data_IF_908415550282
#
_entry.id   IF_908415550282
#
_cell.length_a   1.000
_cell.length_b   1.000
_cell.length_c   1.000
_cell.angle_alpha   90.00
_cell.angle_beta   90.00
_cell.angle_gamma   90.00
#
_symmetry.space_group_name_H-M   'P 1'
#
loop_
_entity.id
_entity.type
_entity.pdbx_description
1 polymer ?
#
# COMPACT_ATOMS: atom_id res chain seq x y z
N UNK A 1 -3.35 7.24 -37.30
CA UNK A 1 -2.61 6.27 -36.26
C UNK A 1 -1.56 6.88 -35.57
N UNK A 2 -0.87 7.54 -34.87
CA UNK A 2 0.22 7.57 -34.44
C UNK A 2 1.01 6.54 -34.12
N UNK A 3 2.07 6.38 -34.72
CA UNK A 3 3.04 5.15 -33.77
C UNK A 3 2.87 5.03 -32.99
N UNK A 4 3.01 3.89 -31.77
CA UNK A 4 3.14 3.80 -30.47
C UNK A 4 4.41 4.71 -30.33
N UNK A 5 4.89 5.48 -29.54
CA UNK A 5 5.98 5.48 -29.11
C UNK A 5 6.78 4.53 -28.69
N UNK A 6 8.41 4.34 -28.73
CA UNK A 6 9.02 3.44 -28.51
C UNK A 6 8.74 2.92 -26.64
N UNK A 7 9.07 1.86 -26.72
CA UNK A 7 8.49 1.29 -25.25
C UNK A 7 10.37 1.72 -24.59
N UNK A 8 10.21 2.43 -23.44
CA UNK A 8 11.21 1.84 -22.25
C UNK A 8 12.15 0.81 -22.08
N UNK A 9 13.47 0.69 -22.83
CA UNK A 9 13.71 -0.70 -22.32
C UNK A 9 14.65 -0.67 -20.91
N UNK A 10 14.30 0.45 -20.46
CA UNK A 10 14.93 0.14 -18.66
C UNK A 10 16.31 -0.27 -18.37
N UNK A 11 17.28 -0.05 -19.52
CA UNK A 11 18.48 -0.10 -19.70
C UNK A 11 19.51 0.17 -18.34
N UNK A 12 18.96 1.06 -17.44
CA UNK A 12 19.81 1.43 -16.11
C UNK A 12 18.86 1.62 -15.74
N UNK A 13 18.57 1.06 -14.22
CA UNK A 13 17.95 1.42 -13.10
C UNK A 13 19.00 1.40 -11.89
N UNK A 14 18.34 3.02 -11.58
CA UNK A 14 19.56 3.50 -10.56
C UNK A 14 18.81 2.97 -9.20
N UNK A 15 19.65 2.57 -8.32
CA UNK A 15 19.23 2.15 -7.02
C UNK A 15 19.89 3.42 -5.86
N UNK A 16 20.14 4.34 -6.03
CA UNK A 16 20.45 5.31 -5.52
C UNK A 16 19.68 7.04 -5.78
N UNK A 17 19.39 7.59 -4.53
CA UNK A 17 18.67 8.86 -5.19
C UNK A 17 19.05 9.58 -6.10
N UNK A 18 18.36 10.38 -7.05
CA UNK A 18 18.89 11.08 -8.24
C UNK A 18 19.86 12.16 -7.88
N UNK A 19 20.90 12.47 -8.12
CA UNK A 19 21.77 13.75 -7.72
C UNK A 19 21.25 15.14 -7.60
N UNK A 20 20.21 15.51 -8.25
CA UNK A 20 19.23 16.81 -8.56
C UNK A 20 18.15 16.38 -7.77
N UNK A 21 18.39 15.62 -6.85
CA UNK A 21 16.98 15.58 -5.30
C UNK A 21 18.03 15.74 -4.07
N UNK A 22 17.93 17.30 -3.73
CA UNK A 22 18.81 18.09 -2.52
C UNK A 22 18.21 18.12 -1.32
N UNK A 23 16.09 17.79 -1.20
CA UNK A 23 15.98 17.91 -0.33
C UNK A 23 15.54 16.40 0.27
N UNK A 24 15.96 15.28 0.12
CA UNK A 24 16.12 14.20 0.87
C UNK A 24 17.32 13.46 -0.11
N UNK A 25 18.41 13.75 0.96
CA UNK A 25 19.79 13.36 0.59
C UNK A 25 20.37 11.72 0.57
N UNK A 26 18.92 11.02 0.86
CA UNK A 26 19.11 9.41 1.03
C UNK A 26 19.37 8.95 2.58
N UNK A 27 19.15 7.79 2.95
CA UNK A 27 19.31 7.12 4.40
C UNK A 27 20.94 6.56 4.36
N UNK A 28 21.78 6.63 4.70
CA UNK A 28 23.18 5.97 4.59
C UNK A 28 23.29 4.91 4.85
N UNK A 29 23.94 3.91 3.83
CA UNK A 29 24.38 2.57 4.16
C UNK A 29 24.58 1.93 5.62
N UNK A 30 25.45 3.12 6.46
CA UNK A 30 25.10 2.21 7.67
C UNK A 30 23.85 2.25 8.90
N UNK A 31 23.50 3.85 8.27
CA UNK A 31 22.14 4.26 8.94
C UNK A 31 21.11 3.05 8.98
N UNK A 32 20.71 2.76 7.73
CA UNK A 32 20.11 1.26 7.69
C UNK A 32 20.52 -0.11 8.02
N UNK A 33 21.83 -0.59 7.98
CA UNK A 33 22.14 -1.54 8.50
C UNK A 33 21.60 -1.49 10.04
N UNK A 34 22.16 -0.74 10.98
CA UNK A 34 21.83 -0.11 12.12
C UNK A 34 20.07 0.04 12.18
N UNK A 35 19.44 0.33 11.30
CA UNK A 35 18.25 0.54 11.86
C UNK A 35 17.44 -0.60 11.29
N UNK A 36 18.12 -1.86 11.00
CA UNK A 36 17.33 -3.08 10.79
C UNK A 36 17.87 -4.54 11.94
N UNK A 37 18.90 -3.58 12.62
CA UNK A 37 19.58 -4.49 13.49
C UNK A 37 18.58 -5.12 14.59
N UNK A 38 18.69 -6.25 15.36
CA UNK A 38 18.25 -6.98 16.51
C UNK A 38 18.50 -5.97 17.58
N UNK A 39 19.86 -5.51 17.51
CA UNK A 39 20.77 -5.49 18.89
C UNK A 39 21.98 -4.29 18.32
N UNK A 40 22.59 -3.67 19.47
CA UNK A 40 23.00 -2.41 19.08
C UNK A 40 24.71 -3.41 18.36
N UNK A 41 25.13 -3.25 17.25
CA UNK A 41 26.32 -3.54 16.76
C UNK A 41 27.36 -2.40 17.26
N UNK A 42 28.30 -3.53 17.19
CA UNK A 42 30.03 -2.70 17.46
C UNK A 42 30.16 -2.31 15.96
N UNK A 43 30.81 -0.80 16.12
CA UNK A 43 31.40 0.12 14.87
C UNK A 43 31.85 -1.12 13.77
N UNK A 44 33.04 -1.90 13.96
CA UNK A 44 33.71 -2.48 13.31
C UNK A 44 32.70 -3.77 12.69
N UNK A 45 31.24 -4.27 13.10
CA UNK A 45 30.53 -5.08 12.52
C UNK A 45 29.65 -4.43 11.77
N UNK A 46 29.51 -3.06 12.48
CA UNK A 46 28.56 -2.09 11.37
C UNK A 46 28.96 -1.47 9.80
N UNK A 47 30.33 -1.08 10.09
CA UNK A 47 31.28 -1.06 9.05
C UNK A 47 31.15 -2.44 8.12
N UNK A 48 31.49 -2.91 8.87
CA UNK A 48 30.92 -4.78 7.67
C UNK A 48 29.99 -4.72 6.68
N UNK A 49 28.45 -4.60 7.43
CA UNK A 49 27.46 -5.00 7.48
C UNK A 49 27.40 -3.43 6.38
N UNK A 50 27.67 -2.64 6.45
CA UNK A 50 27.60 -1.33 5.63
C UNK A 50 28.38 -1.19 4.47
N UNK A 51 29.39 -2.07 4.29
CA UNK A 51 30.23 -2.17 3.45
C UNK A 51 29.61 -3.22 2.71
N UNK A 52 29.01 -4.42 2.91
CA UNK A 52 28.37 -5.35 2.41
C UNK A 52 27.19 -4.83 1.91
N UNK A 53 26.75 -3.93 2.58
CA UNK A 53 25.32 -3.20 1.91
C UNK A 53 25.73 -2.24 0.33
N UNK A 54 26.82 -1.76 0.88
CA UNK A 54 27.49 -0.70 -0.13
C UNK A 54 28.03 -1.31 -1.32
N UNK A 55 28.51 -2.38 -0.93
CA UNK A 55 29.33 -3.45 -2.27
C UNK A 55 28.19 -4.31 -3.28
N UNK A 56 27.01 -3.68 -3.67
CA UNK A 56 26.73 -3.89 -4.74
C UNK A 56 25.31 -5.15 -4.73
N UNK A 57 24.97 -5.45 -3.75
CA UNK A 57 24.16 -6.75 -3.70
C UNK A 57 22.52 -6.43 -3.68
N UNK A 58 22.78 -5.60 -2.33
CA UNK A 58 21.29 -5.06 -1.35
C UNK A 58 20.76 -3.65 -1.63
N UNK A 59 21.48 -2.83 -2.01
CA UNK A 59 20.84 -1.91 -3.20
C UNK A 59 20.06 -2.24 -4.56
N UNK A 60 20.94 -3.71 -5.12
CA UNK A 60 20.26 -3.83 -6.28
C UNK A 60 19.10 -4.94 -6.03
N UNK A 61 18.28 -5.23 -4.68
CA UNK A 61 17.24 -5.64 -4.67
C UNK A 61 16.34 -5.24 -3.61
N UNK A 62 16.69 -4.29 -2.86
CA UNK A 62 16.23 -2.85 -1.76
C UNK A 62 16.63 -1.31 -2.41
N UNK A 63 16.54 -1.13 -2.84
CA UNK A 63 16.86 0.57 -3.38
C UNK A 63 16.83 1.02 -2.59
N UNK A 64 17.12 2.75 -2.43
CA UNK A 64 16.62 3.83 -1.64
C UNK A 64 15.54 4.31 -2.14
N UNK A 65 14.65 4.80 -0.99
CA UNK A 65 13.52 5.63 -1.85
C UNK A 65 13.88 6.86 -3.51
N UNK A 66 12.79 6.81 -3.77
CA UNK A 66 13.22 7.55 -5.06
C UNK A 66 13.59 9.33 -4.78
N UNK A 67 12.66 9.51 -3.74
CA UNK A 67 12.58 10.81 -3.73
C UNK A 67 12.50 11.78 -4.66
N UNK A 68 11.64 11.87 -5.35
CA UNK A 68 10.82 12.99 -6.53
C UNK A 68 10.34 13.81 -6.12
N UNK A 69 10.19 14.33 -6.89
CA UNK A 69 9.65 16.29 -6.42
C UNK A 69 8.21 15.77 -6.34
N UNK A 70 7.55 16.15 -5.08
CA UNK A 70 6.05 16.19 -5.01
C UNK A 70 6.03 14.55 -4.10
N UNK A 71 6.73 13.55 -3.83
CA UNK A 71 6.83 12.37 -3.07
C UNK A 71 7.26 13.04 -1.19
N UNK A 72 6.46 11.86 -0.63
CA UNK A 72 5.69 12.02 0.58
C UNK A 72 7.10 12.65 1.37
N UNK A 73 8.18 11.85 1.46
CA UNK A 73 10.15 12.13 1.70
C UNK A 73 10.16 13.61 1.56
N UNK A 74 9.99 14.19 0.27
CA UNK A 74 9.95 15.23 -0.33
C UNK A 74 9.44 16.57 0.16
N UNK A 75 8.03 16.55 0.53
CA UNK A 75 6.78 17.42 1.13
C UNK A 75 7.56 17.25 2.69
N UNK A 76 7.75 16.43 4.03
CA UNK A 76 8.00 15.71 4.64
C UNK A 76 9.21 15.29 4.86
N UNK A 77 10.81 15.83 5.08
CA UNK A 77 11.80 15.44 4.83
C UNK A 77 11.89 15.04 6.22
N UNK A 78 11.22 15.56 6.88
CA UNK A 78 11.37 15.33 8.73
C UNK A 78 10.83 14.38 9.10
N UNK A 79 10.13 13.81 8.17
CA UNK A 79 9.19 12.75 9.05
C UNK A 79 10.21 11.63 9.89
N UNK A 80 9.73 11.23 11.03
CA UNK A 80 10.65 10.38 11.90
C UNK A 80 10.82 9.04 11.54
N UNK A 81 12.31 8.80 11.45
CA UNK A 81 12.73 7.55 11.60
C UNK A 81 12.06 6.24 12.15
N UNK A 82 11.68 5.15 12.25
CA UNK A 82 11.16 4.01 12.87
C UNK A 82 12.17 2.35 12.48
N UNK A 83 12.81 2.73 13.14
CA UNK A 83 14.24 1.52 13.82
C UNK A 83 13.15 0.59 14.16
N UNK A 84 13.62 -1.13 13.99
CA UNK A 84 13.21 -2.26 14.47
C UNK A 84 13.18 -2.17 15.90
N UNK A 85 14.42 -1.57 16.60
CA UNK A 85 14.82 -1.20 17.55
C UNK A 85 13.60 -0.60 18.75
N UNK A 86 13.36 0.78 17.93
CA UNK A 86 12.32 1.42 18.47
C UNK A 86 10.96 0.29 18.62
N UNK A 87 10.43 0.07 17.08
CA UNK A 87 9.39 -0.42 17.20
C UNK A 87 9.12 -1.89 17.77
N UNK A 88 10.14 -2.67 18.47
CA UNK A 88 10.68 -3.66 19.27
C UNK A 88 10.42 -3.14 20.58
N UNK A 89 10.46 -1.84 21.11
CA UNK A 89 10.52 -1.28 21.96
C UNK A 89 9.45 -0.70 22.62
N UNK A 90 8.38 -0.22 21.98
CA UNK A 90 7.23 0.54 21.44
C UNK A 90 6.10 -0.07 22.52
N UNK A 91 5.85 0.51 23.69
CA UNK A 91 4.92 0.12 24.42
C UNK A 91 3.93 -0.06 24.20
N UNK A 92 2.82 1.49 23.72
CA UNK A 92 1.61 1.44 23.12
C UNK A 92 1.48 0.56 21.84
N UNK A 93 2.73 -0.16 21.18
CA UNK A 93 2.27 -1.22 19.92
C UNK A 93 1.20 -2.17 20.23
N UNK A 94 0.23 -3.00 20.07
CA UNK A 94 -0.62 -3.68 19.70
C UNK A 94 0.77 -5.36 20.04
N UNK A 95 0.13 -6.37 20.60
CA UNK A 95 1.13 -7.56 20.98
C UNK A 95 0.66 -8.85 20.09
N UNK A 96 1.29 -9.18 19.46
CA UNK A 96 0.74 -10.52 18.87
C UNK A 96 1.68 -11.52 19.67
N UNK A 97 0.85 -12.78 19.66
CA UNK A 97 0.57 -14.25 19.86
C UNK A 97 0.39 -14.42 21.54
N UNK A 98 0.83 -15.35 21.93
CA UNK A 98 0.90 -16.07 23.53
C UNK A 98 -0.39 -15.50 24.62
N UNK A 99 -0.23 -13.57 24.34
CA UNK A 99 -1.07 -13.11 25.36
C UNK A 99 -1.85 -12.58 24.77
N UNK A 100 -1.73 -12.23 23.48
CA UNK A 100 -2.46 -12.02 22.37
C UNK A 100 -3.62 -11.62 21.29
N UNK A 101 -3.94 -11.31 20.68
CA UNK A 101 -5.07 -11.27 19.69
C UNK A 101 -4.13 -11.62 18.02
N UNK A 102 -4.63 -12.73 17.21
CA UNK A 102 -3.82 -13.57 16.68
C UNK A 102 -4.48 -13.15 14.99
N UNK A 103 -5.40 -13.00 14.73
CA UNK A 103 -6.20 -13.33 13.82
C UNK A 103 -6.46 -11.70 13.07
N UNK A 104 -6.05 -11.83 11.77
CA UNK A 104 -7.13 -10.51 10.67
C UNK A 104 -8.02 -10.91 10.57
N UNK A 105 -9.00 -9.94 10.24
CA UNK A 105 -10.18 -9.96 9.45
C UNK A 105 -9.93 -9.26 8.39
N UNK A 106 -11.02 -9.67 7.29
CA UNK A 106 -11.43 -8.60 5.94
C UNK A 106 -12.30 -8.43 6.04
N UNK A 107 -13.33 -7.34 5.92
CA UNK A 107 -14.67 -7.19 5.52
C UNK A 107 -14.44 -6.27 4.34
N UNK A 108 -15.63 -7.18 3.62
CA UNK A 108 -15.60 -6.98 2.24
C UNK A 108 -16.96 -5.16 1.88
N UNK A 109 -17.17 -4.97 1.28
CA UNK A 109 -17.77 -3.62 0.92
C UNK A 109 -18.82 -3.93 1.30
N UNK A 110 -19.62 -2.61 1.99
CA UNK A 110 -20.76 -2.68 2.67
C UNK A 110 -21.61 -2.39 1.57
N UNK A 111 -22.63 -3.27 1.06
CA UNK A 111 -24.51 -3.78 -0.07
C UNK A 111 -24.71 -2.61 0.62
N UNK A 112 -25.17 -2.10 -0.43
CA UNK A 112 -26.89 -1.75 -0.47
C UNK A 112 -27.76 -2.36 -0.08
N UNK A 113 -28.72 -2.00 0.94
CA UNK A 113 -29.97 -2.70 1.27
C UNK A 113 -30.73 -2.82 0.18
N UNK A 114 -31.32 -4.18 0.25
CA UNK A 114 -31.95 -4.95 -0.89
C UNK A 114 -33.86 -4.07 -0.30
N UNK A 115 -33.73 -3.28 -1.73
CA UNK A 115 -35.17 -2.76 -2.04
C UNK A 115 -34.45 -1.30 -1.83
N UNK A 116 -33.17 -0.62 -1.20
CA UNK A 116 -33.62 0.72 -1.50
C UNK A 116 -32.81 0.92 -2.91
N UNK A 117 -31.78 0.32 -3.38
CA UNK A 117 -31.34 0.14 -4.90
C UNK A 117 -32.07 0.97 -5.35
N UNK A 118 -33.42 1.19 -5.64
CA UNK A 118 -33.75 2.22 -6.29
C UNK A 118 -33.77 3.84 -6.24
N UNK A 119 -32.80 3.85 -6.91
CA UNK A 119 -32.29 5.50 -6.54
C UNK A 119 -31.62 5.85 -5.08
N UNK A 120 -31.28 4.88 -4.29
CA UNK A 120 -30.10 5.26 -2.88
C UNK A 120 -28.96 4.74 -3.19
N UNK A 121 -27.73 5.63 -3.42
CA UNK A 121 -26.27 5.70 -3.74
C UNK A 121 -26.17 4.66 -5.22
N UNK A 122 -27.43 4.87 -6.29
CA UNK A 122 -27.18 5.10 -7.39
C UNK A 122 -26.18 5.23 -7.93
N UNK A 123 -24.87 4.69 -8.26
CA UNK A 123 -24.07 4.79 -9.11
C UNK A 123 -23.00 5.79 -8.76
N UNK A 124 -22.76 5.63 -6.95
CA UNK A 124 -21.86 5.70 -6.39
C UNK A 124 -20.40 5.63 -6.72
N UNK A 125 -20.38 4.35 -6.85
CA UNK A 125 -19.11 3.42 -7.30
C UNK A 125 -19.31 3.22 -8.95
N UNK A 126 -19.80 3.74 -9.40
CA UNK A 126 -19.49 3.95 -11.14
C UNK A 126 -18.43 4.99 -11.33
N UNK A 127 -17.36 4.52 -11.47
CA UNK A 127 -16.07 5.57 -12.41
C UNK A 127 -16.63 6.22 -13.38
N UNK A 128 -17.23 7.41 -13.34
CA UNK A 128 -17.31 8.36 -15.10
C UNK A 128 -16.14 8.42 -16.06
N UNK A 129 -15.73 7.59 -16.69
CA UNK A 129 -14.87 7.58 -17.45
C UNK A 129 -15.03 7.00 -19.01
N UNK A 130 -15.16 7.88 -19.78
CA UNK A 130 -15.19 7.98 -21.45
C UNK A 130 -14.20 6.20 -21.85
N UNK A 131 -15.40 5.48 -22.27
CA UNK A 131 -14.85 4.47 -23.39
C UNK A 131 -15.34 2.97 -22.91
N UNK A 132 -15.10 2.20 -24.33
CA UNK A 132 -15.63 0.77 -24.52
C UNK A 132 -14.71 -0.46 -23.00
N UNK A 133 -14.09 0.24 -22.73
CA UNK A 133 -13.09 -0.77 -22.08
C UNK A 133 -13.58 -0.96 -20.07
N UNK A 134 -14.58 0.52 -20.01
CA UNK A 134 -15.08 0.58 -18.96
C UNK A 134 -15.90 -0.33 -18.30
N UNK A 135 -16.64 -1.15 -19.26
CA UNK A 135 -17.72 -1.90 -18.76
C UNK A 135 -17.03 -3.41 -18.94
N UNK A 136 -15.99 -3.70 -19.52
CA UNK A 136 -15.24 -4.84 -19.52
C UNK A 136 -14.50 -5.36 -18.42
N UNK A 137 -13.92 -4.44 -17.70
CA UNK A 137 -13.62 -4.50 -16.63
C UNK A 137 -14.10 -4.58 -15.16
N UNK A 138 -15.52 -3.91 -14.94
CA UNK A 138 -15.98 -4.10 -14.09
C UNK A 138 -16.78 -4.87 -14.01
N UNK A 139 -16.63 -6.11 -15.05
CA UNK A 139 -17.72 -7.05 -15.20
C UNK A 139 -16.62 -8.20 -15.32
N UNK A 140 -15.18 -8.01 -14.89
CA UNK A 140 -14.43 -9.69 -15.19
C UNK A 140 -14.39 -10.33 -13.58
N UNK A 141 -14.06 -8.91 -12.57
CA UNK A 141 -13.95 -9.92 -11.46
C UNK A 141 -14.38 -9.31 -10.11
N UNK A 142 -15.91 -8.71 -10.45
CA UNK A 142 -16.39 -7.74 -9.26
C UNK A 142 -16.86 -8.94 -7.70
N UNK A 143 -16.79 -9.91 -8.50
CA UNK A 143 -17.92 -11.21 -7.31
C UNK A 143 -16.30 -11.96 -6.09
N UNK A 144 -16.38 -11.86 -5.07
CA UNK A 144 -15.41 -12.86 -4.35
C UNK A 144 -13.97 -12.23 -4.45
N UNK A 145 -13.29 -11.06 -4.82
CA UNK A 145 -12.27 -11.11 -4.97
C UNK A 145 -11.48 -10.53 -3.44
N UNK A 146 -12.68 -10.33 -2.23
CA UNK A 146 -12.28 -10.22 -0.98
C UNK A 146 -11.44 -11.37 -0.84
N UNK A 147 -11.98 -12.60 -1.41
CA UNK A 147 -11.17 -14.01 -0.77
C UNK A 147 -9.55 -14.09 -0.90
N UNK A 148 -9.59 -13.30 -2.69
CA UNK A 148 -7.99 -13.30 -2.95
C UNK A 148 -7.24 -12.16 -2.49
N UNK A 149 -8.10 -11.19 -1.52
CA UNK A 149 -7.26 -10.33 -0.43
C UNK A 149 -6.72 -11.15 1.03
N UNK A 150 -7.60 -11.84 1.25
CA UNK A 150 -7.70 -13.25 2.63
C UNK A 150 -6.72 -13.81 1.73
N UNK A 151 -6.48 -14.27 0.92
CA UNK A 151 -5.25 -15.67 0.63
C UNK A 151 -4.17 -14.43 0.19
N UNK A 152 -3.79 -13.03 -0.15
CA UNK A 152 -2.51 -12.31 -0.18
C UNK A 152 -2.12 -12.13 1.01
N UNK A 153 -2.98 -11.60 2.01
CA UNK A 153 -2.82 -11.22 3.04
C UNK A 153 -2.17 -11.97 4.15
N UNK A 154 -2.92 -13.43 3.83
CA UNK A 154 -2.44 -14.47 4.54
C UNK A 154 -0.93 -14.93 4.05
N UNK A 155 -0.23 -14.60 3.02
CA UNK A 155 0.92 -14.79 2.40
C UNK A 155 1.95 -13.41 2.56
N UNK A 156 1.41 -12.75 2.78
CA UNK A 156 1.79 -11.24 3.35
C UNK A 156 2.41 -11.37 4.82
N UNK A 157 1.24 -11.78 5.23
CA UNK A 157 1.47 -11.81 7.05
C UNK A 157 1.53 -13.26 7.69
N UNK A 158 2.21 -13.93 6.57
CA UNK A 158 2.65 -15.25 7.14
C UNK A 158 2.82 -15.51 8.57
N UNK A 159 2.12 -16.86 8.78
CA UNK A 159 2.46 -17.07 10.15
C UNK A 159 1.30 -16.41 11.56
N UNK A 160 0.42 -15.57 10.66
CA UNK A 160 -1.30 -15.14 11.07
C UNK A 160 -2.41 -15.25 10.68
N UNK A 161 -3.37 -16.00 11.07
CA UNK A 161 -4.62 -16.36 9.92
C UNK A 161 -5.66 -15.19 9.98
N UNK A 162 -5.59 -15.00 8.14
CA UNK A 162 -6.53 -14.28 7.86
C UNK A 162 -7.99 -14.57 7.63
N UNK A 163 -8.93 -13.89 7.62
CA UNK A 163 -10.21 -14.85 7.87
C UNK A 163 -11.52 -14.02 7.31
N UNK A 164 -12.02 -13.99 6.42
CA UNK A 164 -13.55 -13.38 5.91
C UNK A 164 -14.22 -12.93 6.71
N UNK A 165 -14.90 -11.61 7.67
CA UNK A 165 -15.84 -11.59 8.64
C UNK A 165 -17.02 -11.33 7.58
N UNK A 166 -18.15 -11.86 7.84
CA UNK A 166 -19.35 -11.80 7.35
C UNK A 166 -19.91 -10.54 7.76
N UNK A 167 -20.12 -10.33 6.14
CA UNK A 167 -20.44 -8.93 5.65
C UNK A 167 -22.02 -8.63 5.92
N UNK A 168 -22.27 -9.93 5.96
CA UNK A 168 -24.28 -10.39 5.38
C UNK A 168 -25.01 -9.24 6.83
N UNK A 169 -24.84 -8.97 7.61
CA UNK A 169 -24.92 -7.24 8.25
C UNK A 169 -24.94 -6.12 8.03
N UNK A 170 -23.69 -6.28 7.43
CA UNK A 170 -23.32 -4.68 6.69
C UNK A 170 -23.96 -4.07 5.61
N UNK A 171 -24.60 -2.90 6.05
CA UNK A 171 -25.45 -2.45 4.80
C UNK A 171 -25.86 -0.85 4.78
N UNK A 172 -25.56 -0.05 3.32
CA UNK A 172 -25.92 1.45 3.72
C UNK A 172 -27.76 1.98 3.85
N UNK A 173 -28.05 2.24 4.29
CA UNK A 173 -29.47 2.68 4.20
C UNK A 173 -29.70 3.98 4.57
N UNK A 174 -30.36 4.46 3.50
CA UNK A 174 -30.78 5.97 4.26
C UNK A 174 -31.05 6.30 5.64
N UNK A 175 -30.59 7.38 5.70
CA UNK A 175 -30.67 8.19 7.38
C UNK A 175 -31.92 8.62 7.97
N UNK A 176 -31.92 7.85 8.47
CA UNK A 176 -33.73 8.93 9.66
C UNK A 176 -33.49 9.89 10.21
N UNK A 177 -33.83 10.90 9.57
CA UNK A 177 -33.92 12.18 9.79
C UNK A 177 -35.92 12.03 10.32
N UNK A 178 -35.99 11.53 11.35
CA UNK A 178 -37.06 11.57 12.27
C UNK A 178 -36.52 12.64 13.38
N UNK A 179 -36.90 13.79 13.08
CA UNK A 179 -36.70 15.24 14.37
C UNK A 179 -37.62 14.56 14.90
N UNK A 180 -37.50 14.30 16.08
CA UNK A 180 -38.57 14.59 17.52
C UNK A 180 -38.88 16.10 17.21
N UNK A 181 -40.54 15.83 17.39
CA UNK A 181 -41.27 17.42 17.04
C UNK A 181 -40.53 18.28 17.38
N UNK A 182 -40.52 19.40 16.62
CA UNK A 182 -39.94 20.44 17.14
C UNK A 182 -41.33 21.30 18.10
N UNK A 183 -40.86 21.87 19.42
CA UNK A 183 -41.56 22.21 20.08
C UNK A 183 -41.92 24.21 19.60
N UNK A 184 -42.52 24.17 19.28
CA UNK A 184 -43.44 25.69 18.47
C UNK A 184 -42.53 26.56 19.86
N UNK A 185 -41.57 27.14 18.76
CA UNK A 185 -41.01 28.35 19.73
C UNK A 185 -40.93 29.07 18.64
N UNK A 186 -41.77 30.27 18.69
CA UNK A 186 -41.85 31.32 17.82
C UNK A 186 -40.25 32.25 18.30
N UNK A 187 -39.11 32.77 17.31
CA UNK A 187 -37.98 33.27 17.50
C UNK A 187 -38.16 33.89 16.26
N UNK A 188 -38.53 35.24 16.30
CA UNK A 188 -38.66 36.02 15.05
C UNK A 188 -36.78 36.91 15.54
N UNK A 189 -36.13 36.40 14.47
CA UNK A 189 -34.92 37.73 14.29
C UNK A 189 -34.08 36.99 12.76
N UNK A 190 -33.83 38.65 11.95
CA UNK A 190 -33.07 38.64 10.95
C UNK A 190 -31.71 38.68 11.37
N UNK A 191 -30.75 38.14 10.62
CA UNK A 191 -29.42 38.06 10.30
C UNK A 191 -29.02 37.23 9.51
N UNK A 192 -29.00 37.51 8.15
CA UNK A 192 -27.99 36.19 7.28
C UNK A 192 -26.58 36.45 7.02
N UNK A 193 -26.32 35.16 8.26
CA UNK A 193 -25.18 34.95 8.78
C UNK A 193 -25.50 33.60 7.53
N UNK A 194 -24.52 33.01 6.36
CA UNK A 194 -24.51 32.02 5.99
C UNK A 194 -24.09 30.89 7.13
N UNK A 195 -25.00 29.97 8.00
CA UNK A 195 -24.93 28.68 8.41
C UNK A 195 -24.12 27.82 7.73
N UNK A 196 -23.41 27.64 8.11
CA UNK A 196 -22.37 26.02 8.05
C UNK A 196 -23.46 24.87 7.41
N UNK A 197 -23.84 24.51 6.62
CA UNK A 197 -24.54 23.72 5.95
C UNK A 197 -23.68 22.32 6.70
N UNK A 198 -25.34 21.87 7.21
CA UNK A 198 -25.33 20.70 8.41
C UNK A 198 -24.66 19.78 7.23
N UNK A 199 -23.57 18.28 8.23
CA UNK A 199 -23.03 17.56 6.71
C UNK A 199 -24.56 16.61 6.72
N UNK A 200 -24.51 15.88 5.16
CA UNK A 200 -25.26 15.06 4.87
C UNK A 200 -24.57 13.69 5.42
N UNK A 201 -25.97 12.55 5.69
CA UNK A 201 -25.74 11.42 6.27
C UNK A 201 -26.40 10.34 5.69
N UNK A 202 -25.31 8.96 5.29
CA UNK A 202 -26.36 7.99 5.39
C UNK A 202 -25.99 6.97 6.41
N UNK A 203 -26.91 5.81 6.76
CA UNK A 203 -26.54 5.32 7.67
C UNK A 203 -26.00 4.14 7.39
N UNK A 204 -24.63 3.38 7.71
CA UNK A 204 -23.68 2.02 7.97
C UNK A 204 -24.63 1.12 8.99
N UNK A 205 -25.77 0.46 8.87
CA UNK A 205 -26.38 -0.54 9.27
C UNK A 205 -24.94 -1.52 9.86
N UNK A 206 -24.97 -1.86 11.32
CA UNK A 206 -24.33 -3.60 11.37
C UNK A 206 -24.95 -4.11 12.11
N UNK A 207 -24.50 -4.97 13.02
CA UNK A 207 -25.23 -5.86 13.33
C UNK A 207 -26.09 -5.74 15.04
N UNK A 208 -25.37 -4.52 15.49
CA UNK A 208 -25.54 -3.87 16.76
C UNK A 208 -26.14 -2.23 16.41
N UNK A 209 -25.95 -1.75 15.80
CA UNK A 209 -26.53 -0.04 15.80
C UNK A 209 -26.56 0.44 14.46
N UNK A 210 -27.10 1.45 14.08
CA UNK A 210 -26.88 2.24 13.11
C UNK A 210 -25.59 3.53 12.89
N UNK A 211 -24.69 3.10 12.82
CA UNK A 211 -23.48 4.28 12.56
C UNK A 211 -23.94 5.33 10.89
N UNK A 212 -23.33 7.27 11.27
CA UNK A 212 -23.89 7.93 10.77
C UNK A 212 -22.46 7.72 9.84
N UNK A 213 -22.58 7.96 8.08
CA UNK A 213 -21.54 8.29 7.60
C UNK A 213 -21.94 9.36 6.72
N UNK A 214 -20.81 10.44 6.83
CA UNK A 214 -20.75 11.65 6.19
C UNK A 214 -20.59 11.41 5.08
N UNK A 215 -21.20 11.78 4.07
CA UNK A 215 -20.65 12.39 2.58
C UNK A 215 -20.88 13.39 2.06
N UNK A 216 -20.30 14.07 0.97
CA UNK A 216 -20.10 14.89 0.35
C UNK A 216 -19.96 14.45 -1.42
N UNK A 217 -20.73 15.54 -2.30
CA UNK A 217 -21.33 15.32 -3.77
C UNK A 217 -20.12 16.29 -4.33
N UNK A 218 -19.31 15.85 -5.25
CA UNK A 218 -18.56 15.60 -6.44
C UNK A 218 -18.88 16.08 -8.08
N UNK A 219 -19.59 16.63 -8.33
CA UNK A 219 -20.19 16.75 -9.55
C UNK A 219 -19.68 16.91 -10.54
N UNK A 220 -18.08 17.10 -10.36
CA UNK A 220 -17.04 17.37 -11.62
C UNK A 220 -16.04 16.27 -11.14
N UNK A 221 -16.12 15.21 -10.37
CA UNK A 221 -14.78 14.47 -10.43
C UNK A 221 -15.52 13.05 -10.84
N UNK A 222 -14.45 11.86 -11.22
CA UNK A 222 -14.71 10.47 -11.34
C UNK A 222 -15.91 9.87 -10.85
N UNK A 223 -15.61 10.24 -9.68
CA UNK A 223 -16.88 10.08 -8.82
C UNK A 223 -18.17 10.70 -8.76
N UNK A 224 -19.07 10.57 -8.46
CA UNK A 224 -20.16 11.34 -8.18
C UNK A 224 -20.09 12.23 -6.77
N UNK A 225 -20.03 11.21 -5.48
CA UNK A 225 -19.95 11.12 -4.20
C UNK A 225 -18.44 10.36 -3.88
N UNK A 226 -18.00 11.34 -2.25
CA UNK A 226 -17.60 10.75 -1.62
C UNK A 226 -18.02 10.53 -0.21
N UNK A 227 -17.94 9.31 0.48
CA UNK A 227 -18.07 8.87 2.19
C UNK A 227 -16.67 9.21 3.07
N UNK A 228 -16.96 9.74 4.13
CA UNK A 228 -15.76 10.00 5.18
C UNK A 228 -15.33 8.93 5.63
N UNK A 229 -14.01 8.67 5.78
CA UNK A 229 -13.21 7.85 5.99
C UNK A 229 -13.22 7.43 7.40
N UNK A 230 -13.02 8.20 8.37
CA UNK A 230 -12.95 8.29 9.76
C UNK A 230 -14.41 7.71 10.22
N UNK A 231 -15.50 8.36 9.83
CA UNK A 231 -16.92 7.85 10.12
C UNK A 231 -16.97 6.16 9.75
N UNK A 232 -16.37 5.85 8.76
CA UNK A 232 -16.23 4.26 8.21
C UNK A 232 -14.64 3.67 9.32
N UNK A 233 -13.71 4.18 9.59
CA UNK A 233 -13.18 3.34 10.74
C UNK A 233 -13.94 3.66 11.68
N UNK A 234 -14.43 4.84 12.70
CA UNK A 234 -15.18 4.25 13.61
C UNK A 234 -16.31 3.03 13.30
N UNK A 235 -17.19 3.09 12.21
CA UNK A 235 -18.01 1.74 12.10
C UNK A 235 -16.69 0.53 12.38
N UNK A 236 -15.60 0.24 11.55
CA UNK A 236 -14.95 -0.37 11.84
C UNK A 236 -14.63 -1.27 12.97
N UNK A 237 -14.33 0.24 14.03
CA UNK A 237 -13.83 -0.39 15.41
C UNK A 237 -15.56 -1.07 15.87
N UNK A 238 -16.32 -0.55 15.62
CA UNK A 238 -17.49 -0.68 16.42
C UNK A 238 -17.75 -2.43 16.41
N UNK A 239 -17.45 -2.83 14.84
CA UNK A 239 -17.43 -4.51 14.34
C UNK A 239 -16.00 -5.40 14.62
N UNK A 240 -15.34 -4.96 15.32
CA UNK A 240 -13.83 -5.18 15.27
C UNK A 240 -14.40 -6.55 16.34
N UNK A 241 -14.01 -8.22 16.04
CA UNK A 241 -14.03 -9.17 16.39
C UNK A 241 -13.30 -8.92 17.77
N UNK A 242 -13.78 -9.77 19.29
CA UNK A 242 -12.94 -9.74 20.06
C UNK A 242 -11.66 -10.34 20.13
N UNK A 243 -11.24 -11.56 19.12
CA UNK A 243 -10.41 -11.96 18.97
C UNK A 243 -9.37 -11.74 17.92
N UNK A 244 -9.93 -10.75 17.23
CA UNK A 244 -8.84 -10.08 16.19
C UNK A 244 -7.98 -9.28 16.36
N UNK A 245 -6.66 -9.65 15.79
CA UNK A 245 -5.69 -8.55 15.58
C UNK A 245 -5.94 -7.49 15.51
N UNK A 246 -6.30 -7.71 14.11
CA UNK A 246 -6.66 -6.44 13.16
C UNK A 246 -8.11 -6.60 12.19
N UNK A 247 -8.85 -6.08 11.85
CA UNK A 247 -9.75 -5.70 11.01
C UNK A 247 -9.29 -4.61 10.11
N UNK A 248 -9.34 -5.27 8.47
CA UNK A 248 -9.69 -4.59 6.92
C UNK A 248 -10.88 -4.28 6.95
N UNK A 249 -11.71 -3.17 6.69
CA UNK A 249 -12.64 -3.40 5.82
C UNK A 249 -12.17 -2.43 4.54
N UNK A 250 -12.77 -3.24 3.62
CA UNK A 250 -12.74 -2.96 1.84
C UNK A 250 -14.03 -1.80 1.63
N UNK A 251 -13.80 -1.37 0.54
CA UNK A 251 -14.61 0.14 0.42
C UNK A 251 -14.87 0.19 -1.19
N UNK A 252 -15.82 0.27 -1.80
CA UNK A 252 -15.94 0.52 -3.44
C UNK A 252 -15.83 2.22 -3.52
N UNK A 253 -16.17 2.74 -2.67
CA UNK A 253 -16.81 4.23 -2.76
C UNK A 253 -15.39 4.86 -2.92
N UNK A 254 -15.35 6.21 -3.35
CA UNK A 254 -14.39 6.90 -3.17
C UNK A 254 -14.18 7.64 -1.83
N UNK A 255 -13.35 8.23 -0.98
CA UNK A 255 -13.19 8.68 0.14
C UNK A 255 -12.82 10.03 0.25
N UNK A 256 -12.86 10.78 1.14
CA UNK A 256 -12.33 11.82 1.82
C UNK A 256 -12.36 11.48 3.66
N UNK A 257 -11.37 12.67 4.21
CA UNK A 257 -11.46 12.56 5.85
C UNK A 257 -11.36 14.09 6.06
N UNK A 258 -11.12 15.21 5.80
CA UNK A 258 -11.25 16.39 6.05
C UNK A 258 -11.23 16.92 4.31
N UNK A 259 -11.85 18.86 4.63
CA UNK A 259 -12.20 19.63 3.71
C UNK A 259 -10.96 19.99 2.87
N UNK A 260 -9.91 19.54 3.00
CA UNK A 260 -8.30 20.08 2.24
C UNK A 260 -8.41 18.97 1.48
N UNK A 261 -8.48 17.46 2.10
CA UNK A 261 -8.46 16.57 0.97
C UNK A 261 -9.03 16.73 -0.38
N UNK A 262 -8.39 16.28 -1.46
CA UNK A 262 -8.80 16.07 -2.67
C UNK A 262 -9.90 14.43 -2.64
N UNK A 263 -8.72 13.53 -2.07
CA UNK A 263 -9.26 11.69 -2.14
C UNK A 263 -8.09 11.27 -0.62
N UNK A 264 -9.05 10.12 -0.32
CA UNK A 264 -7.84 9.29 0.11
C UNK A 264 -7.88 8.02 -0.10
N UNK A 265 -7.50 7.65 -0.10
CA UNK A 265 -7.52 6.13 -0.85
C UNK A 265 -7.21 4.94 0.15
N UNK A 266 -7.02 5.08 1.73
CA UNK A 266 -7.13 4.35 2.52
C UNK A 266 -6.24 4.77 3.92
N UNK A 267 -6.38 4.58 4.78
CA UNK A 267 -6.15 4.70 6.29
C UNK A 267 -5.79 3.95 7.31
N UNK A 268 -5.23 3.78 8.42
CA UNK A 268 -5.19 2.76 9.72
C UNK A 268 -5.43 3.80 10.99
N UNK A 269 -6.49 3.13 12.05
CA UNK A 269 -6.64 3.42 13.02
C UNK A 269 -5.54 2.74 14.02
N UNK A 270 -4.10 2.88 13.42
CA UNK A 270 -2.93 1.46 13.85
C UNK A 270 -3.70 1.02 15.84
N UNK A 271 -3.25 1.84 16.76
CA UNK A 271 -3.78 1.43 18.07
C UNK A 271 -5.14 0.88 18.49
N UNK A 272 -6.13 1.68 17.22
CA UNK A 272 -7.45 1.18 17.76
C UNK A 272 -7.72 -0.44 16.49
N UNK A 273 -6.82 -0.78 15.87
CA UNK A 273 -6.08 -2.60 15.39
C UNK A 273 -7.33 -2.51 14.05
N UNK A 274 -7.76 -0.65 13.71
CA UNK A 274 -8.67 -0.95 11.90
C UNK A 274 -8.07 -0.15 11.24
N UNK A 275 -8.12 -1.02 10.02
CA UNK A 275 -7.97 0.17 8.34
C UNK A 275 -8.83 0.04 7.81
N UNK A 276 -9.37 0.95 6.80
CA UNK A 276 -10.17 0.88 5.89
C UNK A 276 -9.25 1.26 4.53
N UNK A 277 -9.71 0.50 3.25
CA UNK A 277 -9.00 0.92 2.16
C UNK A 277 -10.27 1.15 0.75
N UNK A 278 -10.30 1.83 -0.10
CA UNK A 278 -11.00 1.81 -0.86
C UNK A 278 -10.44 1.68 -2.31
N UNK A 279 -11.57 1.26 -2.89
CA UNK A 279 -10.34 0.86 -4.36
C UNK A 279 -10.67 2.24 -5.28
N UNK A 280 -11.66 2.91 -5.31
CA UNK A 280 -12.24 3.90 -6.27
C UNK A 280 -11.17 4.55 -6.95
N UNK A 281 -10.19 4.87 -6.35
CA UNK A 281 -9.32 5.62 -7.13
C UNK A 281 -7.84 4.79 -7.71
N UNK A 282 -8.02 3.66 -7.26
CA UNK A 282 -7.05 2.66 -7.94
C UNK A 282 -7.20 2.15 -8.90
N UNK A 283 -8.83 2.37 -9.72
CA UNK A 283 -9.30 2.34 -10.98
C UNK A 283 -8.50 2.59 -12.21
N UNK A 284 -7.79 1.28 -12.45
CA UNK A 284 -6.68 1.79 -14.09
C UNK A 284 -7.38 2.55 -15.04
N UNK A 285 -8.79 2.26 -15.29
CA UNK A 285 -9.08 3.39 -16.29
C UNK A 285 -8.97 5.59 -15.65
N UNK A 286 -8.57 5.26 -14.70
CA UNK A 286 -8.37 6.56 -14.34
C UNK A 286 -6.74 7.11 -14.48
N UNK A 287 -5.94 5.85 -14.68
CA UNK A 287 -4.77 6.01 -14.78
C UNK A 287 -3.99 7.22 -15.99
N UNK A 288 -4.50 7.46 -16.76
CA UNK A 288 -4.20 8.54 -17.89
C UNK A 288 -4.45 9.74 -17.34
N UNK A 289 -5.85 10.34 -16.78
CA UNK A 289 -5.84 11.66 -16.31
C UNK A 289 -5.78 11.62 -15.07
N UNK A 290 -5.24 10.63 -13.77
CA UNK A 290 -3.92 10.87 -12.98
C UNK A 290 -2.67 10.66 -13.11
N UNK A 291 -2.50 10.60 -14.38
CA UNK A 291 -0.70 10.88 -14.92
C UNK A 291 -0.13 9.90 -13.82
N UNK A 292 -0.77 8.51 -13.92
CA UNK A 292 -0.43 7.03 -12.74
C UNK A 292 0.53 6.83 -14.14
N UNK A 293 2.10 6.10 -14.40
CA UNK A 293 2.96 6.05 -15.57
C UNK A 293 3.27 4.82 -15.26
N UNK A 294 2.39 4.14 -15.55
CA UNK A 294 2.21 2.64 -15.98
C UNK A 294 3.31 1.38 -16.63
N UNK A 295 4.17 2.33 -17.49
CA UNK A 295 5.17 1.88 -18.14
C UNK A 295 6.82 2.19 -16.91
N UNK A 296 6.78 3.29 -15.71
CA UNK A 296 7.26 3.19 -15.18
C UNK A 296 6.94 2.88 -13.16
N UNK A 297 6.12 2.26 -13.18
CA UNK A 297 5.38 2.00 -12.13
C UNK A 297 6.19 0.74 -11.76
N UNK A 298 6.15 1.02 -10.38
CA UNK A 298 7.06 -0.31 -10.08
C UNK A 298 7.06 -1.80 -10.33
N UNK A 299 8.05 -2.46 -11.01
CA UNK A 299 9.48 -2.27 -10.39
C UNK A 299 10.13 -1.25 -11.37
N UNK A 300 9.56 -0.75 -12.40
CA UNK A 300 10.21 0.15 -13.19
C UNK A 300 10.82 1.35 -13.02
N UNK A 301 10.38 1.97 -11.65
CA UNK A 301 10.30 3.51 -11.32
C UNK A 301 11.64 3.84 -10.81
N UNK A 302 12.72 3.28 -10.91
CA UNK A 302 13.90 3.19 -10.60
C UNK A 302 14.59 3.58 -12.68
N UNK A 303 13.87 3.52 -13.23
CA UNK A 303 14.61 4.02 -14.80
C UNK A 303 15.04 5.00 -14.47
N UNK A 304 16.70 5.08 -14.69
CA UNK A 304 17.43 6.22 -14.74
C UNK A 304 16.72 7.38 -15.70
N UNK A 305 16.01 6.97 -16.86
CA UNK A 305 15.78 7.94 -17.59
C UNK A 305 14.29 8.72 -17.10
N UNK A 306 13.52 7.82 -17.05
CA UNK A 306 12.22 8.30 -16.30
C UNK A 306 12.66 8.82 -15.11
N UNK A 307 13.29 8.66 -14.04
CA UNK A 307 14.13 9.55 -12.94
C UNK A 307 14.51 10.94 -13.20
N UNK A 308 15.49 10.81 -14.54
CA UNK A 308 15.93 12.36 -14.84
C UNK A 308 14.98 13.24 -15.84
N UNK A 309 13.78 12.57 -16.38
CA UNK A 309 12.54 13.06 -16.86
C UNK A 309 11.90 13.51 -15.80
N UNK A 310 11.81 13.13 -14.62
CA UNK A 310 10.98 13.40 -13.47
C UNK A 310 11.72 15.06 -12.58
N UNK A 311 12.86 14.68 -12.37
CA UNK A 311 13.64 15.65 -12.16
C UNK A 311 14.03 16.96 -13.31
N UNK A 312 13.22 17.05 -14.33
CA UNK A 312 13.76 18.34 -15.41
C UNK A 312 14.91 18.64 -15.78
N UNK A 313 14.78 19.40 -16.48
CA UNK A 313 16.01 19.66 -17.78
C UNK A 313 17.15 20.08 -16.93
N UNK A 314 17.34 20.15 -15.76
CA UNK A 314 18.86 20.31 -15.23
C UNK A 314 19.51 18.82 -14.92
N UNK A 315 18.93 18.06 -14.95
CA UNK A 315 19.31 16.43 -15.17
C UNK A 315 20.06 15.97 -15.98
N UNK A 316 19.87 16.42 -17.07
CA UNK A 316 20.64 16.26 -18.63
C UNK A 316 22.08 16.13 -18.52
N UNK A 317 22.71 16.98 -17.60
CA UNK A 317 24.24 17.45 -17.53
C UNK A 317 25.12 16.50 -16.98
N UNK A 318 24.38 15.66 -16.05
CA UNK A 318 24.76 14.84 -14.71
C UNK A 318 24.93 13.12 -14.27
N UNK A 319 24.33 12.86 -15.60
CA UNK A 319 23.92 10.96 -15.69
C UNK A 319 24.97 10.21 -15.67
N UNK A 320 26.22 10.49 -15.16
CA UNK A 320 27.37 9.66 -15.13
C UNK A 320 27.58 8.99 -13.60
N UNK A 321 27.42 9.83 -12.66
CA UNK A 321 27.51 9.33 -11.49
C UNK A 321 26.51 8.73 -10.57
N UNK A 322 26.56 7.36 -10.75
CA UNK A 322 25.15 6.85 -10.13
C UNK A 322 25.42 5.54 -9.71
N UNK A 323 24.49 4.34 -8.60
CA UNK A 323 24.95 2.99 -8.66
C UNK A 323 23.55 2.47 -9.11
N UNK A 324 23.77 1.70 -10.01
CA UNK A 324 22.94 0.74 -10.61
C UNK A 324 22.56 -0.53 -10.56
N UNK A 325 21.18 -1.39 -10.89
CA UNK A 325 21.44 -2.63 -10.39
C UNK A 325 22.11 -3.28 -11.50
N UNK A 326 22.68 -4.15 -10.75
CA UNK A 326 22.99 -5.13 -11.18
C UNK A 326 22.73 -6.74 -12.29
N UNK A 327 23.11 -7.29 -13.50
CA UNK A 327 22.23 -7.82 -13.46
C UNK A 327 22.21 -9.54 -13.07
N UNK A 328 21.25 -9.93 -13.17
CA UNK A 328 20.40 -11.23 -12.11
C UNK A 328 20.04 -10.78 -10.50
N UNK A 329 19.87 -9.32 -10.23
CA UNK A 329 19.31 -8.64 -9.63
C UNK A 329 18.01 -9.42 -9.40
N UNK A 330 17.22 -8.95 -7.91
CA UNK A 330 15.90 -9.17 -7.40
C UNK A 330 15.68 -8.26 -8.44
N UNK A 331 15.49 -6.97 -8.33
CA UNK A 331 15.37 -6.13 -9.31
C UNK A 331 15.20 -5.90 -10.93
N UNK A 332 16.17 -6.13 -11.26
CA UNK A 332 16.40 -6.50 -12.49
C UNK A 332 15.48 -7.78 -13.09
N UNK A 333 15.21 -9.19 -12.44
CA UNK A 333 14.38 -10.00 -12.47
C UNK A 333 12.97 -9.33 -12.87
N UNK A 334 12.72 -8.68 -11.37
CA UNK A 334 11.20 -7.89 -12.03
C UNK A 334 10.81 -6.92 -13.10
N UNK A 335 11.88 -6.25 -13.01
CA UNK A 335 11.87 -5.16 -14.16
C UNK A 335 11.80 -6.48 -15.82
N UNK A 336 12.80 -6.65 -15.76
CA UNK A 336 12.23 -8.03 -17.09
C UNK A 336 10.96 -8.42 -17.19
N UNK A 337 10.48 -9.04 -16.16
CA UNK A 337 9.03 -9.74 -16.54
C UNK A 337 8.23 -8.62 -16.16
N UNK A 338 8.30 -7.41 -16.42
CA UNK A 338 7.10 -5.65 -15.96
C UNK A 338 7.15 -5.98 -17.76
N UNK A 339 8.48 -5.73 -17.97
CA UNK A 339 8.63 -5.07 -19.32
C UNK A 339 8.07 -5.97 -20.32
N UNK A 340 8.37 -7.15 -20.45
CA UNK A 340 7.64 -9.10 -21.33
C UNK A 340 6.36 -8.40 -20.79
N UNK A 341 5.63 -8.29 -19.86
CA UNK A 341 4.05 -8.51 -19.89
C UNK A 341 3.46 -6.57 -20.88
N UNK A 342 4.20 -5.75 -20.55
CA UNK A 342 3.42 -4.45 -20.55
C UNK A 342 4.00 -3.74 -22.05
N UNK A 343 4.88 -4.83 -22.81
CA UNK A 343 5.07 -4.33 -24.39
C UNK A 343 3.91 -4.72 -24.93
N UNK A 344 2.53 -5.52 -24.45
CA UNK A 344 1.93 -6.11 -25.20
C UNK A 344 0.34 -4.88 -24.47
N UNK A 345 -0.40 -4.61 -25.60
CA UNK A 345 -1.99 -4.20 -25.07
C UNK A 345 -2.51 -5.33 -23.92
N UNK A 346 -2.91 -4.24 -22.92
CA UNK A 346 -3.60 -5.22 -21.49
C UNK A 346 -4.63 -5.31 -22.13
N UNK A 347 -4.79 -6.73 -21.85
CA UNK A 347 -6.39 -7.24 -21.53
C UNK A 347 -7.13 -7.03 -20.31
N UNK A 348 -8.76 -6.94 -20.63
CA UNK A 348 -9.70 -6.30 -19.29
C UNK A 348 -9.18 -7.32 -18.02
N UNK A 349 -9.18 -8.42 -18.10
CA UNK A 349 -8.59 -8.74 -17.55
C UNK A 349 -7.25 -8.86 -16.90
N UNK A 350 -5.99 -8.34 -17.00
CA UNK A 350 -5.08 -7.72 -16.92
C UNK A 350 -5.04 -6.51 -15.96
N UNK A 351 -6.16 -5.73 -16.54
CA UNK A 351 -6.79 -4.53 -15.64
C UNK A 351 -7.37 -4.51 -14.04
N UNK A 352 -7.80 -5.49 -14.63
CA UNK A 352 -8.99 -5.74 -13.28
C UNK A 352 -7.42 -6.46 -12.10
N UNK A 353 -6.87 -7.35 -12.65
CA UNK A 353 -6.05 -7.95 -11.61
C UNK A 353 -4.75 -6.49 -11.96
N UNK A 354 -4.63 -5.69 -12.55
CA UNK A 354 -3.48 -4.91 -12.07
C UNK A 354 -4.16 -3.79 -10.97
N UNK A 355 -5.94 -3.72 -10.79
CA UNK A 355 -6.01 -2.98 -9.95
C UNK A 355 -6.72 -3.64 -8.93
N UNK A 356 -6.72 -4.91 -8.88
CA UNK A 356 -6.54 -5.83 -7.14
C UNK A 356 -5.37 -5.98 -6.76
N UNK A 357 -4.55 -5.71 -7.28
CA UNK A 357 -2.87 -5.65 -7.36
C UNK A 357 -2.19 -4.45 -6.19
N UNK A 358 -3.14 -3.58 -6.59
CA UNK A 358 -3.09 -2.18 -6.16
C UNK A 358 -3.73 -2.25 -4.93
N UNK A 359 -4.89 -2.96 -4.29
CA UNK A 359 -5.35 -2.62 -2.74
C UNK A 359 -4.51 -3.83 -2.44
N UNK A 360 -3.81 -4.87 -2.73
CA UNK A 360 -3.23 -5.84 -2.10
C UNK A 360 -1.90 -5.05 -1.34
N UNK A 361 -1.26 -4.06 -1.54
CA UNK A 361 -0.51 -3.31 -2.01
C UNK A 361 -0.96 -2.50 -0.29
N UNK A 362 -1.95 -1.82 -0.43
CA UNK A 362 -2.53 -0.52 0.27
C UNK A 362 -2.98 -1.13 1.48
N UNK A 363 -3.94 -2.58 1.04
CA UNK A 363 -4.54 -2.89 2.48
C UNK A 363 -2.72 -3.65 2.95
N UNK A 364 -1.93 -4.14 2.33
CA UNK A 364 -0.84 -4.50 3.27
C UNK A 364 -0.39 -3.05 4.19
N UNK A 365 0.08 -2.19 3.64
CA UNK A 365 0.41 -1.20 3.78
C UNK A 365 -0.75 -0.45 5.17
N UNK A 366 -1.94 -0.09 5.56
CA UNK A 366 -2.38 0.18 6.02
C UNK A 366 -2.84 -1.00 7.28
N UNK A 367 -2.97 -2.62 7.21
CA UNK A 367 -2.24 -3.69 8.29
C UNK A 367 -1.26 -3.14 8.78
N UNK A 368 -0.11 -2.97 8.29
CA UNK A 368 1.39 -2.84 9.25
C UNK A 368 1.01 -1.44 10.19
N UNK A 369 0.56 -0.60 9.67
CA UNK A 369 0.03 0.35 10.89
C UNK A 369 -0.89 -0.13 12.16
N UNK A 370 -1.78 -1.30 11.92
CA UNK A 370 -1.89 -2.02 13.01
C UNK A 370 -0.98 -2.80 13.89
N UNK A 371 0.09 -3.08 12.86
CA UNK A 371 1.48 -3.62 13.69
C UNK A 371 2.23 -2.72 14.76
N UNK A 372 1.49 -1.13 14.34
CA UNK A 372 2.17 -0.16 14.65
C UNK A 372 4.12 0.20 14.15
N UNK A 373 3.94 -0.23 12.47
CA UNK A 373 4.88 0.13 11.67
C UNK A 373 4.19 1.46 11.79
N UNK A 374 5.37 2.56 11.54
CA UNK A 374 5.00 3.98 10.75
C UNK A 374 5.93 4.17 9.02
N UNK A 375 5.42 5.09 8.63
CA UNK A 375 6.20 5.12 7.02
C UNK A 375 7.56 4.85 7.50
N UNK A 376 8.06 4.12 6.19
CA UNK A 376 9.49 4.07 5.97
C UNK A 376 10.60 5.31 5.47
N UNK A 377 11.44 5.14 5.64
CA UNK A 377 12.08 6.41 4.71
C UNK A 377 13.69 5.61 4.90
N UNK A 378 14.01 4.25 4.85
CA UNK A 378 15.30 3.91 4.51
C UNK A 378 15.61 3.29 3.55
N UNK A 379 14.42 2.54 2.55
CA UNK A 379 14.45 2.28 1.59
C UNK A 379 13.10 2.05 0.27
N UNK A 380 13.15 1.78 -0.86
CA UNK A 380 11.86 1.92 -1.27
C UNK A 380 11.29 0.63 -0.66
N UNK A 381 10.21 0.35 -0.19
CA UNK A 381 9.18 -0.31 1.00
C UNK A 381 7.24 -0.14 0.75
N UNK A 382 6.77 -1.06 0.79
CA UNK A 382 5.31 -1.38 1.50
C UNK A 382 4.89 -0.10 2.04
N UNK A 383 5.90 -0.25 2.88
CA UNK A 383 5.53 0.48 4.32
C UNK A 383 5.94 2.34 4.37
N UNK A 384 5.95 2.63 2.90
CA UNK A 384 6.32 4.17 2.47
C UNK A 384 5.13 5.10 2.76
N UNK A 385 5.53 6.30 3.05
CA UNK A 385 4.14 7.20 2.60
C UNK A 385 4.18 7.83 1.07
N UNK A 386 2.75 7.85 0.98
CA UNK A 386 2.60 8.07 -0.28
C UNK A 386 1.23 9.48 -0.26
N UNK A 387 2.34 10.73 -1.07
CA UNK A 387 0.93 11.90 -1.33
C UNK A 387 0.57 11.91 -2.29
N UNK A 388 1.01 10.95 -2.89
CA UNK A 388 -0.09 10.85 -4.30
C UNK A 388 -0.50 9.43 -5.01
N UNK A 389 -1.45 9.64 -6.03
CA UNK A 389 -1.28 7.62 -6.85
C UNK A 389 -0.34 7.56 -7.36
N UNK A 390 -0.15 8.39 -8.16
CA UNK A 390 1.12 8.52 -9.17
C UNK A 390 3.00 8.04 -8.72
N UNK A 391 2.69 8.59 -6.88
CA UNK A 391 3.71 8.11 -5.97
C UNK A 391 3.53 6.48 -5.59
N UNK A 392 2.44 6.32 -4.89
CA UNK A 392 1.79 4.95 -4.90
C UNK A 392 2.44 4.25 -5.38
N UNK A 393 2.08 4.31 -6.99
CA UNK A 393 2.09 3.48 -8.11
C UNK A 393 3.65 2.81 -8.34
N UNK A 394 4.51 3.82 -7.92
CA UNK A 394 5.64 3.79 -7.87
C UNK A 394 6.70 2.73 -6.59
N UNK A 395 5.57 2.73 -5.54
CA UNK A 395 6.14 1.46 -3.99
C UNK A 395 6.03 0.41 -4.39
N UNK A 396 7.09 -0.17 -4.21
CA UNK A 396 6.94 -1.90 -4.05
C UNK A 396 5.92 -2.59 -3.09
N UNK A 397 5.41 -3.58 -3.62
CA UNK A 397 4.96 -4.64 -2.87
C UNK A 397 5.58 -5.78 -1.53
N UNK A 398 6.74 -5.19 -1.73
CA UNK A 398 8.02 -5.65 -0.45
C UNK A 398 7.74 -4.82 0.71
N UNK A 399 8.52 -5.46 1.46
CA UNK A 399 8.65 -4.93 3.08
C UNK A 399 10.35 -5.01 2.76
N UNK A 400 11.14 -3.95 2.94
CA UNK A 400 12.58 -3.63 3.31
C UNK A 400 12.99 -4.32 4.79
N UNK A 401 14.39 -4.42 4.53
CA UNK A 401 14.72 -5.31 5.96
C UNK A 401 14.22 -4.49 7.13
N UNK A 402 13.98 -3.59 7.27
CA UNK A 402 13.81 -3.11 8.78
C UNK A 402 12.91 -3.54 8.87
N UNK A 403 11.31 -3.30 8.01
CA UNK A 403 10.20 -3.55 8.23
C UNK A 403 9.86 -4.89 8.25
N UNK A 404 10.50 -5.35 7.48
CA UNK A 404 10.47 -7.36 7.58
C UNK A 404 10.62 -7.70 8.67
N UNK A 405 11.92 -7.10 9.04
CA UNK A 405 12.13 -7.87 10.75
C UNK A 405 10.88 -7.36 11.52
N UNK A 406 10.10 -6.71 11.25
CA UNK A 406 9.30 -5.96 12.67
C UNK A 406 8.01 -6.80 12.32
N UNK A 407 7.73 -7.05 10.96
CA UNK A 407 6.51 -8.39 10.72
C UNK A 407 7.07 -9.68 10.83
N UNK A 408 8.58 -10.05 10.57
CA UNK A 408 8.95 -11.43 10.93
C UNK A 408 8.89 -11.76 12.34
N UNK A 409 8.84 -10.58 13.02
CA UNK A 409 8.97 -10.76 14.88
C UNK A 409 7.86 -10.69 15.13
N UNK A 410 6.92 -10.09 14.95
CA UNK A 410 5.39 -9.55 14.88
C UNK A 410 4.62 -11.38 14.40
N UNK A 411 4.96 -11.94 13.33
CA UNK A 411 3.84 -13.12 13.25
C UNK A 411 4.60 -14.36 13.76
N UNK A 412 6.10 -14.24 13.46
CA UNK A 412 6.77 -15.13 14.46
C UNK A 412 6.61 -16.64 13.34
N UNK A 413 6.91 -15.85 11.86
CA UNK A 413 7.12 -16.62 10.40
C UNK A 413 8.43 -16.88 10.11
N UNK A 414 9.23 -17.81 9.43
CA UNK A 414 10.59 -17.35 8.69
C UNK A 414 10.40 -16.74 7.50
N UNK A 415 11.89 -16.02 7.61
CA UNK A 415 11.42 -15.00 5.78
C UNK A 415 11.62 -15.90 5.00
N UNK A 416 12.01 -17.29 4.46
CA UNK A 416 12.01 -17.92 3.33
C UNK A 416 11.00 -18.62 2.90
N UNK A 417 9.78 -18.93 4.38
CA UNK A 417 8.83 -19.64 4.38
C UNK A 417 7.71 -18.39 3.96
N UNK A 418 7.57 -17.36 4.67
CA UNK A 418 6.84 -16.41 4.14
C UNK A 418 7.08 -16.07 2.69
N UNK A 419 8.39 -15.86 1.58
CA UNK A 419 8.41 -15.10 0.50
C UNK A 419 7.72 -16.99 -0.40
N UNK A 420 8.26 -18.24 0.29
CA UNK A 420 7.25 -19.15 -0.97
C UNK A 420 6.42 -19.02 -0.70
N UNK A 421 5.33 -18.66 0.27
CA UNK A 421 3.71 -18.37 0.58
C UNK A 421 3.72 -17.21 -0.76
N UNK A 422 3.82 -16.21 -0.34
CA UNK A 422 3.67 -14.94 -1.53
C UNK A 422 4.37 -15.42 -3.02
N UNK A 423 5.21 -16.33 -3.53
CA UNK A 423 5.83 -16.71 -4.78
C UNK A 423 4.30 -17.78 -5.26
N UNK A 424 3.48 -18.53 -4.01
CA UNK A 424 2.86 -19.41 -4.11
C UNK A 424 1.52 -18.67 -4.88
N UNK A 425 1.28 -17.41 -3.91
CA UNK A 425 0.10 -16.55 -4.11
C UNK A 425 0.46 -15.84 -6.08
N UNK A 426 1.35 -15.55 -6.28
CA UNK A 426 2.13 -14.71 -7.56
C UNK A 426 1.83 -15.45 -8.33
N UNK A 427 2.30 -16.86 -8.84
CA UNK A 427 2.10 -17.95 -9.82
C UNK A 427 0.48 -18.00 -10.37
N UNK A 428 -0.63 -17.60 -9.03
CA UNK A 428 -2.55 -18.04 -9.81
C UNK A 428 -1.94 -16.40 -10.86
N UNK A 429 -1.67 -14.89 -10.41
CA UNK A 429 -1.51 -13.92 -11.17
C UNK A 429 -0.49 -13.55 -12.57
N UNK A 430 0.43 -14.87 -12.75
CA UNK A 430 1.20 -14.49 -13.93
C UNK A 430 1.15 -13.81 -14.79
N UNK A 431 -0.12 -13.36 -15.22
CA UNK A 431 -0.49 -12.74 -16.30
C UNK A 431 -0.56 -11.36 -15.91
N UNK A 432 -0.13 -10.93 -14.43
CA UNK A 432 -0.58 -9.49 -14.92
C UNK A 432 0.74 -9.10 -14.10
N UNK A 433 1.68 -8.02 -14.50
CA UNK A 433 2.73 -7.50 -14.71
C UNK A 433 3.32 -7.15 -13.16
N UNK A 434 2.37 -6.75 -11.79
CA UNK A 434 2.55 -6.58 -10.82
C UNK A 434 3.05 -7.75 -10.20
N UNK A 435 2.20 -8.81 -10.30
CA UNK A 435 2.45 -9.99 -9.67
C UNK A 435 3.02 -10.84 -10.32
N UNK A 436 3.59 -10.99 -11.95
CA UNK A 436 4.79 -11.59 -12.21
C UNK A 436 6.02 -10.84 -11.80
N UNK A 437 6.22 -9.33 -12.12
CA UNK A 437 7.66 -8.46 -11.29
C UNK A 437 7.79 -9.47 -10.13
N UNK A 438 6.75 -9.46 -9.38
CA UNK A 438 6.94 -9.50 -7.70
C UNK A 438 7.41 -11.05 -7.21
N UNK A 439 6.54 -12.46 -8.35
CA UNK A 439 7.13 -13.50 -8.46
C UNK A 439 8.29 -13.65 -8.80
N UNK A 440 9.03 -12.92 -9.93
CA UNK A 440 10.53 -12.70 -10.50
C UNK A 440 11.60 -12.11 -9.42
N UNK A 441 11.28 -11.05 -8.73
CA UNK A 441 11.73 -10.16 -7.31
C UNK A 441 12.11 -11.72 -6.07
N UNK A 442 11.07 -12.01 -5.74
CA UNK A 442 10.90 -13.44 -4.81
C UNK A 442 11.90 -14.39 -5.16
N UNK A 443 12.01 -14.83 -6.44
CA UNK A 443 12.67 -15.80 -6.44
C UNK A 443 13.94 -15.37 -6.31
N UNK A 444 14.66 -14.51 -7.13
CA UNK A 444 15.38 -13.72 -7.26
C UNK A 444 16.25 -13.53 -5.56
N UNK A 445 14.94 -13.15 -4.43
CA UNK A 445 15.48 -13.35 -3.24
C UNK A 445 15.85 -14.47 -2.38
N UNK A 446 15.04 -15.55 -3.06
CA UNK A 446 15.07 -16.86 -1.99
C UNK A 446 16.41 -17.52 -3.09
N UNK A 447 17.17 -17.27 -3.57
CA UNK A 447 17.79 -17.75 -4.64
C UNK A 447 19.35 -16.68 -3.84
N UNK A 448 19.15 -15.75 -3.46
CA UNK A 448 20.01 -14.84 -2.19
C UNK A 448 20.04 -15.56 -1.36
N UNK A 449 19.12 -15.97 -0.50
CA UNK A 449 18.88 -16.52 0.57
C UNK A 449 19.88 -17.82 1.14
N UNK A 450 19.04 -18.69 -0.30
CA UNK A 450 20.20 -20.08 -0.21
C UNK A 450 21.51 -19.72 -0.96
N UNK A 451 22.05 -19.32 -1.35
CA UNK A 451 23.26 -18.60 -1.66
C UNK A 451 23.81 -18.59 -0.47
N UNK A 452 23.23 -17.86 0.59
CA UNK A 452 23.98 -17.06 1.95
C UNK A 452 24.35 -18.93 2.48
N UNK A 453 23.07 -19.92 2.72
CA UNK A 453 23.23 -21.44 3.56
C UNK A 453 24.26 -21.89 3.57
N UNK A 454 24.75 -21.64 1.99
CA UNK A 454 25.77 -22.64 1.40
C UNK A 454 27.17 -22.05 1.29
N UNK A 455 27.21 -21.00 1.45
CA UNK A 455 28.60 -19.98 2.18
C UNK A 455 29.72 -20.19 0.73
N UNK A 456 29.31 -20.29 -0.19
CA UNK A 456 29.42 -19.94 -1.68
C UNK A 456 29.43 -18.35 -1.82
N UNK A 457 30.50 -17.88 -1.86
CA UNK A 457 30.96 -16.43 -2.07
C UNK A 457 29.53 -15.18 -1.23
N UNK A 458 29.17 -15.62 -0.86
CA UNK A 458 28.00 -15.04 -0.26
C UNK A 458 28.63 -15.19 1.86
N UNK A 459 29.03 -13.49 1.94
CA UNK A 459 29.13 -13.15 3.57
C UNK A 459 27.76 -13.27 3.84
N UNK A 460 27.20 -13.53 4.59
CA UNK A 460 25.46 -13.38 5.19
C UNK A 460 25.52 -11.72 5.21
N UNK A 461 24.39 -11.06 4.97
CA UNK A 461 24.15 -10.26 5.87
C UNK A 461 23.38 -10.33 6.79
N UNK A 462 23.65 -8.85 7.89
CA UNK A 462 22.93 -9.29 8.69
C UNK A 462 21.52 -10.17 9.53
N UNK A 463 21.16 -10.75 8.50
CA UNK A 463 19.90 -11.55 8.63
C UNK A 463 20.19 -12.99 8.69
N UNK A 464 21.26 -13.37 9.02
CA UNK A 464 21.47 -15.36 8.66
C UNK A 464 21.16 -16.13 10.16
N UNK A 465 21.40 -15.01 11.29
CA UNK A 465 21.98 -15.69 12.10
C UNK A 465 21.30 -15.25 13.41
N UNK A 466 19.83 -15.31 13.13
CA UNK A 466 18.20 -14.85 13.99
C UNK A 466 18.04 -16.23 14.09
N UNK A 467 17.90 -17.20 13.44
CA UNK A 467 17.37 -18.62 14.13
C UNK A 467 18.24 -19.24 15.68
N UNK A 468 18.84 -18.67 16.18
CA UNK A 468 20.06 -18.80 16.89
C UNK A 468 19.28 -18.46 18.26
N UNK A 469 18.28 -17.20 18.73
CA UNK A 469 17.96 -16.93 19.73
C UNK A 469 16.41 -17.15 19.70
N UNK A 470 16.15 -18.74 19.93
CA UNK A 470 14.88 -18.88 20.08
C UNK A 470 15.07 -19.25 22.03
N UNK A 471 14.46 -18.24 22.44
CA UNK A 471 13.84 -18.54 24.33
C UNK A 471 14.60 -18.23 25.06
N UNK A 472 14.20 -17.99 26.60
CA UNK A 472 13.18 -17.43 26.60
C UNK A 472 12.53 -15.89 26.22
#
# INVERSE_FOLDING_TARGET
MPSPSPTCAHARLRVTPHPSQTRFPGVSPHDRAAAAAPTVLRRAVLDCEAAGLAADRFAATFPGPLGLEGDDLVVDPEYPPQSFREWRGERQRNKVGAEGRRTIYVVGPPVVEDGAQKGFMRGWTECDVKGADAKAIVGSKTNGWEKDVVEYLEAFYHGLPVKLLNASGLHFTPWDTTPSQPTKSKSRSSAKARKPKEPSYIGLRTAEELIGIRYRAIPSAHYSHQLNLDDLLDAAISILPDDAYALLMLVDHDLYEDDDDEFVCGRAYGGSRVAVVSRARYNPLLDAEQGVPREHAWPASHCEKYMAECCGKAAKKMSSKGVFAIEDSPLRLAVTAHTTLYASAMTSEQLAGLWFSRICRTASHELGHCFGIDHCVYYACCMQGSASIVEDARQPPYLCPVDLQKVIRATGAGFEERYRALRGFCAKWEGVYMFAAWGKWIEGRLKQIEDAGQGEHYRPGPYSKVDELQTP
#
